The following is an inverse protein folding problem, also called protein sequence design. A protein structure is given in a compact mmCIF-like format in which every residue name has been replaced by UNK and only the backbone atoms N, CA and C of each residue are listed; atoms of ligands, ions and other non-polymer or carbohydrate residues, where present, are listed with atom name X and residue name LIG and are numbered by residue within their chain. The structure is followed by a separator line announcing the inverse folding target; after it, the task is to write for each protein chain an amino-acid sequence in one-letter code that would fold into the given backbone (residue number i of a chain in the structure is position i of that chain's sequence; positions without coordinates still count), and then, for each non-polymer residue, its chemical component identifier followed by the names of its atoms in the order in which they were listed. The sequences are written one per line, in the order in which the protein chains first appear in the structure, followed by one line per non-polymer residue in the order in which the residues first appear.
data_IF_262101740954
#
_entry.id   IF_262101740954
#
_cell.length_a   1.000
_cell.length_b   1.000
_cell.length_c   1.000
_cell.angle_alpha   90.00
_cell.angle_beta   90.00
_cell.angle_gamma   90.00
#
_symmetry.space_group_name_H-M   'P 1'
#
loop_
_entity.id
_entity.type
_entity.pdbx_description
1 polymer ?
#
# COMPACT_ATOMS: atom_id res chain seq x y z
N UNK A 1 -67.56 -19.34 -22.32
CA UNK A 1 -68.00 -17.97 -23.81
C UNK A 1 -66.95 -16.50 -23.32
N UNK A 2 -66.05 -16.62 -23.79
CA UNK A 2 -65.65 -15.16 -24.25
C UNK A 2 -66.48 -13.99 -24.14
N UNK A 3 -66.24 -12.65 -23.13
CA UNK A 3 -64.86 -11.81 -23.46
C UNK A 3 -65.47 -10.85 -22.36
N UNK A 4 -64.08 -9.28 -22.56
CA UNK A 4 -63.98 -8.21 -22.40
C UNK A 4 -63.28 -7.36 -20.89
N UNK A 5 -62.24 -7.31 -21.33
CA UNK A 5 -62.34 -5.54 -21.70
C UNK A 5 -62.48 -4.80 -20.83
N UNK A 6 -61.51 -3.58 -20.12
CA UNK A 6 -60.44 -3.08 -20.05
C UNK A 6 -60.74 -1.93 -19.37
N UNK A 7 -58.92 -1.40 -19.03
CA UNK A 7 -58.87 -0.11 -18.75
C UNK A 7 -59.97 0.85 -17.84
N UNK A 8 -58.98 1.81 -16.83
CA UNK A 8 -58.15 2.24 -16.73
C UNK A 8 -58.30 3.44 -15.49
N UNK A 9 -57.35 4.12 -14.80
CA UNK A 9 -57.47 5.63 -14.12
C UNK A 9 -58.33 5.30 -12.69
N UNK A 10 -57.98 6.18 -11.90
CA UNK A 10 -57.10 7.00 -11.40
C UNK A 10 -57.31 7.67 -9.79
N UNK A 11 -56.81 8.12 -9.39
CA UNK A 11 -56.78 9.10 -8.07
C UNK A 11 -56.86 8.51 -6.86
N UNK A 12 -55.66 9.40 -6.05
CA UNK A 12 -55.60 9.56 -4.48
C UNK A 12 -56.71 9.24 -3.91
N UNK A 13 -57.17 9.04 -2.51
CA UNK A 13 -56.72 9.63 -1.39
C UNK A 13 -56.78 9.52 -0.07
N UNK A 14 -56.21 9.48 1.14
CA UNK A 14 -55.41 8.77 2.36
C UNK A 14 -56.42 8.41 3.57
N UNK A 15 -55.92 7.43 3.78
CA UNK A 15 -56.38 7.28 5.60
C UNK A 15 -55.25 6.38 6.36
N UNK A 16 -54.20 6.81 7.01
CA UNK A 16 -53.81 6.55 8.05
C UNK A 16 -53.94 5.13 8.95
N UNK A 17 -52.70 5.15 9.20
CA UNK A 17 -52.34 4.02 10.56
C UNK A 17 -51.24 3.28 10.42
N UNK A 18 -49.60 2.98 11.21
CA UNK A 18 -49.35 3.09 12.36
C UNK A 18 -48.05 3.36 12.65
N UNK A 19 -47.87 4.18 13.50
CA UNK A 19 -46.85 4.08 14.32
C UNK A 19 -45.73 3.05 14.53
N UNK A 20 -44.49 2.93 14.21
CA UNK A 20 -43.38 1.78 14.81
C UNK A 20 -42.43 2.99 15.74
N UNK A 21 -42.36 3.31 16.51
CA UNK A 21 -41.08 4.13 17.73
C UNK A 21 -40.35 2.64 17.54
N UNK A 22 -39.37 2.86 17.16
CA UNK A 22 -38.01 2.12 17.58
C UNK A 22 -37.33 3.16 18.21
N UNK A 23 -37.46 2.06 19.80
CA UNK A 23 -36.34 2.93 20.78
C UNK A 23 -35.39 2.38 20.72
N UNK A 24 -34.68 3.48 20.95
CA UNK A 24 -32.58 3.84 21.24
C UNK A 24 -32.81 2.84 22.36
N UNK A 25 -31.79 1.81 22.21
CA UNK A 25 -31.61 1.32 23.31
C UNK A 25 -30.09 1.68 22.96
N UNK A 26 -29.69 2.92 24.10
CA UNK A 26 -27.91 2.21 24.48
C UNK A 26 -27.76 1.09 24.97
N UNK A 27 -27.08 0.73 24.60
CA UNK A 27 -26.21 -0.50 24.98
C UNK A 27 -24.74 -0.21 25.61
N UNK A 28 -24.87 0.20 27.08
CA UNK A 28 -23.67 0.42 27.92
C UNK A 28 -22.38 -1.48 27.74
N UNK A 29 -21.37 -0.61 26.46
CA UNK A 29 -20.35 -1.85 26.22
C UNK A 29 -19.18 -1.36 27.05
N UNK A 30 -19.20 -1.70 28.55
CA UNK A 30 -18.09 -1.92 29.29
C UNK A 30 -17.08 -2.78 28.54
N UNK A 31 -15.81 -1.74 29.09
CA UNK A 31 -14.61 -2.92 29.12
C UNK A 31 -14.10 -2.80 27.31
N UNK A 32 -13.74 -1.54 26.98
CA UNK A 32 -12.44 -1.50 25.64
C UNK A 32 -11.43 -2.01 26.74
N UNK A 33 -10.71 -2.90 26.44
CA UNK A 33 -9.09 -3.21 26.09
C UNK A 33 -8.53 -2.78 25.44
N UNK A 34 -8.08 -1.48 25.01
CA UNK A 34 -7.89 -0.86 24.04
C UNK A 34 -6.61 -1.26 24.51
N UNK A 35 -6.05 -2.18 23.65
CA UNK A 35 -4.38 -2.82 23.17
C UNK A 35 -4.53 -1.25 22.10
N UNK A 36 -3.24 -0.07 23.03
CA UNK A 36 -2.95 0.95 22.75
C UNK A 36 -1.58 0.08 21.67
N UNK A 37 -2.39 0.06 20.31
CA UNK A 37 -1.16 0.09 19.30
C UNK A 37 -0.06 0.80 19.20
N UNK A 38 1.03 0.23 20.02
CA UNK A 38 2.38 1.41 20.38
C UNK A 38 2.69 1.43 18.53
N UNK A 39 2.54 2.42 18.21
CA UNK A 39 3.24 2.75 16.92
C UNK A 39 4.50 2.51 16.90
N UNK A 40 5.48 2.05 16.07
CA UNK A 40 6.89 2.18 15.86
C UNK A 40 7.70 3.48 15.82
N UNK A 41 8.21 3.89 16.88
CA UNK A 41 8.83 5.26 16.38
C UNK A 41 9.65 5.10 15.41
N UNK A 42 8.77 5.19 13.82
CA UNK A 42 9.98 5.73 12.91
C UNK A 42 10.43 7.19 12.61
N UNK A 43 11.51 7.13 12.07
CA UNK A 43 13.07 8.20 12.23
C UNK A 43 12.73 8.87 10.84
N UNK A 44 12.78 8.05 10.05
CA UNK A 44 13.62 8.70 8.45
C UNK A 44 13.00 7.25 7.91
N UNK A 45 12.95 7.62 6.08
CA UNK A 45 12.87 6.53 4.89
C UNK A 45 14.53 6.71 4.81
N UNK A 46 14.99 4.77 5.39
CA UNK A 46 16.44 4.57 5.32
C UNK A 46 17.45 4.32 3.91
N UNK A 47 16.01 3.32 3.05
CA UNK A 47 16.89 2.99 1.58
C UNK A 47 15.19 2.14 1.16
N UNK A 48 15.47 2.66 -0.04
CA UNK A 48 14.39 2.22 -1.21
C UNK A 48 15.59 1.13 -2.11
N UNK A 49 14.89 0.14 -2.21
CA UNK A 49 15.43 -0.88 -2.68
C UNK A 49 14.41 -1.15 -4.45
N UNK A 50 15.44 -0.88 -5.15
CA UNK A 50 14.55 -1.02 -6.69
C UNK A 50 15.00 -2.13 -7.65
N UNK A 51 14.29 -2.82 -8.55
CA UNK A 51 14.71 -3.45 -9.50
C UNK A 51 14.77 -2.79 -10.83
N UNK A 52 16.08 -2.92 -11.20
CA UNK A 52 16.48 -2.59 -12.82
C UNK A 52 16.34 -3.10 -13.89
N UNK A 53 16.66 -2.89 -14.89
CA UNK A 53 17.13 -3.80 -16.09
C UNK A 53 18.35 -3.86 -16.33
N UNK A 54 19.68 -2.86 -15.49
CA UNK A 54 20.71 -2.52 -16.14
C UNK A 54 21.11 -1.98 -15.28
N UNK A 55 22.02 -2.98 -14.55
CA UNK A 55 23.07 -1.89 -13.37
C UNK A 55 23.71 -0.79 -13.60
N UNK A 56 24.49 -0.52 -14.45
CA UNK A 56 25.45 0.16 -15.01
C UNK A 56 24.71 1.53 -15.21
N UNK A 57 23.74 1.08 -16.28
CA UNK A 57 22.95 2.54 -17.06
C UNK A 57 22.04 3.10 -15.88
N UNK A 58 21.79 2.43 -14.83
CA UNK A 58 21.19 2.91 -13.64
C UNK A 58 21.62 3.78 -12.66
N UNK A 59 23.03 3.22 -12.62
CA UNK A 59 24.09 3.63 -11.73
C UNK A 59 24.46 5.13 -12.13
N UNK A 60 24.51 5.07 -13.97
CA UNK A 60 24.99 6.53 -14.63
C UNK A 60 23.68 7.53 -14.88
N UNK A 61 22.58 7.11 -14.57
CA UNK A 61 21.61 7.89 -14.27
C UNK A 61 21.69 8.67 -12.83
N UNK A 62 21.24 7.45 -11.97
CA UNK A 62 21.43 8.02 -10.63
C UNK A 62 22.31 9.10 -10.35
N UNK A 63 23.53 8.92 -10.70
CA UNK A 63 24.80 9.62 -10.20
C UNK A 63 25.07 10.81 -11.42
N UNK A 64 24.55 10.97 -12.75
CA UNK A 64 24.92 11.54 -13.70
C UNK A 64 24.14 12.76 -13.41
N UNK A 65 22.62 12.03 -13.28
CA UNK A 65 21.59 13.11 -13.62
C UNK A 65 21.05 13.46 -12.13
N UNK A 66 21.18 12.99 -11.10
CA UNK A 66 20.14 12.50 -9.96
C UNK A 66 21.38 13.71 -9.03
N UNK A 67 23.14 12.71 -8.96
CA UNK A 67 23.79 13.44 -8.11
C UNK A 67 23.53 12.29 -7.18
N UNK A 68 23.70 11.42 -7.29
CA UNK A 68 23.85 10.34 -6.38
C UNK A 68 25.20 10.20 -6.30
N UNK A 69 25.85 9.12 -5.29
CA UNK A 69 27.68 8.64 -4.80
C UNK A 69 27.30 6.87 -4.71
N UNK A 70 28.14 6.49 -5.38
CA UNK A 70 28.15 4.79 -4.83
C UNK A 70 28.70 5.08 -3.95
N UNK A 71 28.13 3.97 -3.20
CA UNK A 71 28.84 3.72 -1.88
C UNK A 71 29.40 2.02 -1.96
N UNK A 72 30.26 1.69 -0.73
CA UNK A 72 30.65 0.17 -0.69
C UNK A 72 29.59 -0.86 -0.75
N UNK A 73 29.46 -1.98 -1.25
CA UNK A 73 28.49 -2.95 -1.33
C UNK A 73 29.10 -4.07 -0.67
N UNK A 74 28.22 -4.61 0.15
CA UNK A 74 28.64 -5.39 1.15
C UNK A 74 28.93 -6.91 0.34
N UNK A 75 30.09 -7.19 1.01
CA UNK A 75 30.73 -8.82 -0.33
C UNK A 75 29.73 -10.06 -0.16
N UNK A 76 29.09 -10.08 0.58
CA UNK A 76 28.31 -11.18 1.30
C UNK A 76 26.97 -11.41 -0.40
N UNK A 77 26.72 -10.38 -0.62
CA UNK A 77 25.82 -10.70 -2.21
C UNK A 77 26.11 -11.25 -3.39
N UNK A 78 25.77 -12.14 -3.91
CA UNK A 78 25.91 -12.64 -5.36
C UNK A 78 24.98 -12.64 -6.67
N UNK A 79 24.77 -10.97 -6.87
CA UNK A 79 23.81 -10.86 -7.96
C UNK A 79 24.49 -9.34 -8.01
N UNK A 80 23.73 -9.19 -9.22
CA UNK A 80 24.35 -7.81 -10.07
C UNK A 80 23.41 -6.58 -9.03
N UNK A 81 24.00 -5.46 -8.81
CA UNK A 81 23.33 -4.84 -7.92
C UNK A 81 24.69 -3.27 -7.45
N UNK A 82 24.28 -1.93 -6.72
CA UNK A 82 24.74 -1.36 -6.52
C UNK A 82 24.15 -0.96 -5.48
N UNK A 83 24.87 -0.24 -4.75
CA UNK A 83 24.42 0.68 -3.29
C UNK A 83 25.13 2.25 -3.49
N UNK A 84 24.07 2.99 -3.46
CA UNK A 84 24.07 4.66 -3.93
C UNK A 84 23.93 5.36 -2.39
N UNK A 85 23.99 6.64 -2.58
CA UNK A 85 23.15 7.11 -1.24
C UNK A 85 23.50 8.82 -1.67
N UNK A 86 22.87 9.79 -1.18
CA UNK A 86 22.79 10.97 -0.87
C UNK A 86 21.33 11.84 -0.82
N UNK A 87 21.56 12.76 -0.04
CA UNK A 87 20.26 13.48 0.02
C UNK A 87 19.48 12.99 1.71
N UNK A 88 20.05 11.68 2.29
CA UNK A 88 20.01 11.51 3.64
C UNK A 88 18.78 10.15 3.66
N UNK A 89 18.89 9.92 2.13
CA UNK A 89 18.35 8.20 1.65
C UNK A 89 19.22 7.52 0.83
N UNK A 90 19.48 6.26 1.43
CA UNK A 90 20.13 5.27 0.32
C UNK A 90 18.84 4.62 -0.76
N UNK A 91 19.97 4.26 -1.71
CA UNK A 91 19.13 3.48 -2.71
C UNK A 91 19.98 2.24 -3.24
N UNK A 92 19.26 1.03 -3.24
CA UNK A 92 20.32 0.21 -3.56
C UNK A 92 19.51 -0.66 -5.34
N UNK A 93 20.07 -1.06 -5.80
CA UNK A 93 20.26 -1.45 -7.17
C UNK A 93 19.46 -2.80 -7.51
N UNK A 94 18.95 -3.33 -7.96
CA UNK A 94 18.96 -5.31 -8.04
C UNK A 94 18.28 -5.31 -9.93
N UNK A 95 19.45 -6.09 -10.17
CA UNK A 95 19.38 -5.91 -11.16
C UNK A 95 18.67 -7.41 -12.12
N UNK A 96 17.39 -7.42 -12.41
CA UNK A 96 16.41 -7.75 -12.22
C UNK A 96 17.22 -9.28 -14.12
N UNK A 97 16.84 -10.57 -13.72
CA UNK A 97 17.19 -11.66 -14.45
C UNK A 97 16.17 -11.58 -15.62
N UNK A 98 15.38 -10.95 -15.14
CA UNK A 98 14.00 -10.94 -16.37
C UNK A 98 13.92 -9.21 -16.20
N UNK A 99 13.82 -8.92 -17.74
CA UNK A 99 13.99 -7.43 -18.19
C UNK A 99 12.47 -6.55 -17.53
N UNK A 100 11.44 -7.99 -18.33
CA UNK A 100 10.28 -7.62 -17.91
C UNK A 100 9.81 -7.68 -16.16
N UNK A 101 10.19 -8.61 -15.68
CA UNK A 101 9.61 -9.10 -14.11
C UNK A 101 8.95 -7.56 -13.85
N UNK A 102 7.89 -7.80 -13.23
CA UNK A 102 7.41 -7.26 -12.87
C UNK A 102 7.45 -7.69 -10.76
N UNK A 103 7.94 -6.95 -9.71
CA UNK A 103 7.68 -7.40 -8.15
C UNK A 103 6.12 -8.44 -8.35
N UNK A 104 6.75 -9.22 -7.65
CA UNK A 104 5.19 -10.35 -7.43
C UNK A 104 4.86 -9.78 -6.14
N UNK A 105 3.44 -9.79 -5.97
CA UNK A 105 2.63 -9.24 -5.22
C UNK A 105 1.84 -10.73 -4.21
N UNK A 106 2.39 -11.67 -4.79
CA UNK A 106 1.72 -12.75 -4.06
C UNK A 106 2.79 -13.45 -3.03
N UNK A 107 4.07 -13.34 -3.17
CA UNK A 107 5.37 -13.65 -2.27
C UNK A 107 6.55 -12.54 -1.86
N UNK A 108 6.93 -13.11 -0.95
CA UNK A 108 7.71 -11.96 -0.45
C UNK A 108 9.37 -12.64 -1.04
N UNK A 109 9.86 -11.44 -1.48
CA UNK A 109 11.10 -11.62 -2.18
C UNK A 109 12.08 -10.67 -1.48
N UNK A 110 13.40 -10.66 -1.15
CA UNK A 110 13.90 -9.90 -0.33
C UNK A 110 15.15 -9.39 -1.64
N UNK A 111 14.64 -9.79 -2.86
CA UNK A 111 15.13 -9.01 -4.08
C UNK A 111 14.24 -8.35 -4.79
N UNK A 112 12.80 -8.18 -4.70
CA UNK A 112 11.86 -7.21 -5.03
C UNK A 112 12.12 -6.11 -4.15
N UNK A 113 11.58 -5.09 -4.99
CA UNK A 113 11.47 -3.43 -4.49
C UNK A 113 10.82 -3.31 -3.32
N UNK A 114 11.62 -2.85 -2.38
CA UNK A 114 11.32 -2.45 -0.91
C UNK A 114 11.77 -1.28 -0.03
N UNK A 115 11.29 -0.87 0.55
CA UNK A 115 11.89 0.76 1.10
C UNK A 115 11.86 0.35 2.68
N UNK A 116 13.12 0.82 3.61
CA UNK A 116 12.98 0.60 5.10
C UNK A 116 12.62 1.75 5.29
N UNK A 117 12.95 2.07 7.30
CA UNK A 117 12.83 2.75 7.68
C UNK A 117 13.74 2.62 9.24
N UNK A 118 14.31 3.81 9.27
CA UNK A 118 14.98 3.71 10.44
C UNK A 118 14.44 4.02 11.92
N UNK A 119 14.56 2.94 12.85
CA UNK A 119 13.65 3.16 13.64
C UNK A 119 14.05 3.08 15.36
N UNK A 120 13.73 4.08 16.22
CA UNK A 120 14.79 3.88 17.62
C UNK A 120 13.76 3.38 18.83
N UNK A 121 15.21 2.55 19.07
CA UNK A 121 14.69 1.60 20.28
C UNK A 121 14.73 2.23 21.42
N UNK A 122 13.27 2.38 21.86
CA UNK A 122 14.09 3.42 23.52
C UNK A 122 14.08 2.49 24.55
#
# INVERSE_FOLDING_TARGET
MQQMKEEESNGQEKKLSTNEESQHKEKDYEGKDQKEEHQLPLMALNLVSRLCRNVEESVDFYTKMLGFVKIERPPAFDFDGAWLFNYGVGIHLVQSKDKDRLPDQDHLDPMDNHISFQVHLL
#
